data_IF_519216671806
#
_entry.id   IF_519216671806
#
_cell.length_a   1.000
_cell.length_b   1.000
_cell.length_c   1.000
_cell.angle_alpha   90.00
_cell.angle_beta   90.00
_cell.angle_gamma   90.00
#
_symmetry.space_group_name_H-M   'P 1'
#
loop_
_entity.id
_entity.type
_entity.pdbx_description
1 polymer ?
#
# COMPACT_ATOMS: atom_id res chain seq x y z
N UNK A 1 13.41 27.46 5.73
CA UNK A 1 12.53 26.28 5.82
C UNK A 1 12.31 25.60 4.04
N UNK A 2 12.89 24.36 3.83
CA UNK A 2 12.17 24.05 2.82
C UNK A 2 10.42 24.33 2.46
N UNK A 3 9.85 24.36 1.64
CA UNK A 3 8.28 24.55 1.74
C UNK A 3 7.91 23.80 0.09
N UNK A 4 7.30 23.00 0.37
CA UNK A 4 6.48 22.93 -1.48
C UNK A 4 6.14 24.04 -1.86
N UNK A 5 6.28 24.34 -3.52
CA UNK A 5 6.34 25.21 -3.91
C UNK A 5 4.21 25.56 -4.13
N UNK A 6 4.37 26.93 -3.37
CA UNK A 6 2.53 27.04 -3.36
C UNK A 6 2.03 26.91 -4.72
N UNK A 7 0.62 26.73 -5.00
CA UNK A 7 0.45 27.09 -6.12
C UNK A 7 0.40 28.69 -6.61
N UNK A 8 -0.08 28.65 -7.57
CA UNK A 8 -0.18 29.90 -7.81
C UNK A 8 -1.96 30.72 -7.65
N UNK A 9 -2.37 32.00 -7.30
CA UNK A 9 -3.57 32.25 -7.38
C UNK A 9 -4.19 31.93 -8.46
N UNK A 10 -3.91 31.91 -9.89
CA UNK A 10 -3.97 32.20 -11.20
C UNK A 10 -4.59 30.90 -11.35
N UNK A 11 -3.47 29.62 -11.35
CA UNK A 11 -3.35 28.04 -11.22
C UNK A 11 -4.94 27.64 -10.74
N UNK A 12 -4.80 28.40 -9.62
CA UNK A 12 -5.74 27.72 -8.21
C UNK A 12 -7.09 27.74 -9.04
N UNK A 13 -7.65 29.24 -9.39
CA UNK A 13 -8.64 29.45 -9.75
C UNK A 13 -8.67 28.41 -11.42
N UNK A 14 -7.85 28.16 -12.19
CA UNK A 14 -7.46 27.65 -13.29
C UNK A 14 -8.24 26.04 -13.11
N UNK A 15 -7.68 25.55 -12.29
CA UNK A 15 -8.36 24.21 -11.84
C UNK A 15 -9.47 24.16 -11.13
N UNK A 16 -9.84 24.86 -10.63
CA UNK A 16 -11.36 25.43 -10.03
C UNK A 16 -12.51 25.56 -11.26
N UNK A 17 -12.05 26.60 -12.05
CA UNK A 17 -13.12 26.41 -13.20
C UNK A 17 -12.99 25.23 -14.19
N UNK A 18 -11.92 24.36 -14.65
CA UNK A 18 -11.65 23.52 -15.44
C UNK A 18 -12.76 21.91 -14.87
N UNK A 19 -12.03 22.05 -13.60
CA UNK A 19 -12.83 20.96 -13.02
C UNK A 19 -14.55 21.37 -12.68
N UNK A 20 -15.32 22.82 -12.46
CA UNK A 20 -16.24 23.17 -12.89
C UNK A 20 -17.28 22.40 -14.59
N UNK A 21 -16.16 22.29 -15.62
CA UNK A 21 -16.32 22.20 -16.97
C UNK A 21 -16.17 20.71 -16.96
N UNK A 22 -16.01 20.04 -15.74
CA UNK A 22 -15.63 18.50 -16.08
C UNK A 22 -14.31 18.03 -16.83
N UNK A 23 -13.53 19.35 -16.64
CA UNK A 23 -12.25 18.66 -17.34
C UNK A 23 -10.84 18.96 -16.12
N UNK A 24 -10.30 17.80 -16.70
CA UNK A 24 -9.17 17.33 -15.44
C UNK A 24 -7.82 18.03 -16.56
N UNK A 25 -6.58 18.41 -15.73
CA UNK A 25 -5.54 18.76 -16.25
C UNK A 25 -5.07 17.85 -16.99
N UNK A 26 -5.46 16.64 -16.67
CA UNK A 26 -4.44 15.43 -17.07
C UNK A 26 -5.42 14.95 -18.35
N UNK A 27 -6.31 15.43 -19.11
CA UNK A 27 -7.62 14.95 -20.05
C UNK A 27 -8.60 13.12 -19.38
N UNK A 28 -7.83 13.22 -17.87
CA UNK A 28 -8.72 11.84 -17.80
C UNK A 28 -10.27 12.46 -17.12
N UNK A 29 -11.31 11.06 -17.10
CA UNK A 29 -12.32 11.35 -16.06
C UNK A 29 -12.56 11.25 -14.81
N UNK A 30 -13.21 11.50 -13.71
CA UNK A 30 -13.03 11.92 -12.86
C UNK A 30 -13.37 10.90 -11.68
N UNK A 31 -13.62 9.61 -12.28
CA UNK A 31 -13.86 8.72 -11.51
C UNK A 31 -12.27 7.54 -11.90
N UNK A 32 -12.31 7.92 -12.78
CA UNK A 32 -10.34 7.08 -13.61
C UNK A 32 -9.57 7.20 -12.52
N UNK A 33 -8.43 6.37 -12.31
CA UNK A 33 -7.30 5.95 -11.73
C UNK A 33 -5.90 6.01 -12.72
N UNK A 34 -5.10 6.61 -11.98
CA UNK A 34 -3.84 6.89 -13.18
C UNK A 34 -3.21 5.69 -13.49
N UNK A 35 -2.45 4.87 -14.30
CA UNK A 35 -1.80 4.11 -14.54
C UNK A 35 -1.27 3.56 -13.49
N UNK A 36 -1.64 2.55 -13.30
CA UNK A 36 0.03 1.83 -11.67
C UNK A 36 0.08 0.61 -12.14
N UNK A 37 1.67 0.65 -12.32
CA UNK A 37 2.27 -0.49 -12.36
C UNK A 37 2.80 -0.98 -11.10
N UNK A 38 2.93 -2.16 -11.10
CA UNK A 38 3.68 -2.88 -10.18
C UNK A 38 4.81 -3.87 -10.63
N UNK A 39 5.88 -3.20 -9.79
CA UNK A 39 7.43 -4.17 -10.22
C UNK A 39 7.73 -4.66 -8.79
N UNK A 40 8.15 -6.10 -9.32
CA UNK A 40 9.39 -6.85 -8.00
C UNK A 40 10.22 -6.86 -8.46
N UNK A 41 11.03 -6.53 -7.16
CA UNK A 41 12.39 -6.74 -6.70
C UNK A 41 13.04 -8.06 -6.81
N UNK A 42 14.50 -8.36 -7.28
CA UNK A 42 15.11 -9.51 -7.11
C UNK A 42 14.45 -10.37 -6.15
N UNK A 43 15.02 -9.70 -4.97
CA UNK A 43 14.26 -10.31 -3.34
C UNK A 43 13.26 -10.59 -3.40
N UNK A 44 12.88 -11.68 -2.68
CA UNK A 44 11.13 -11.55 -1.88
C UNK A 44 10.70 -10.60 -0.84
N UNK A 45 9.97 -10.07 -1.22
CA UNK A 45 9.15 -8.77 -0.65
C UNK A 45 9.55 -7.40 -0.81
N UNK A 46 10.43 -7.46 -1.79
CA UNK A 46 10.57 -6.14 -2.55
C UNK A 46 9.59 -5.61 -3.90
N UNK A 47 8.95 -4.29 -3.58
CA UNK A 47 7.92 -3.95 -4.66
C UNK A 47 8.12 -2.42 -4.59
N UNK A 48 7.93 -2.16 -5.88
CA UNK A 48 7.93 -0.79 -6.49
C UNK A 48 6.23 -0.66 -7.13
N UNK A 49 5.57 0.64 -6.75
CA UNK A 49 4.59 0.80 -7.25
C UNK A 49 4.47 2.09 -8.00
N UNK A 50 4.59 2.72 -9.11
CA UNK A 50 4.37 3.39 -9.79
C UNK A 50 2.88 3.52 -10.16
N UNK A 51 2.43 4.90 -9.49
CA UNK A 51 1.26 5.22 -9.85
C UNK A 51 0.91 6.82 -10.79
N UNK A 52 1.36 6.71 -12.12
CA UNK A 52 1.23 7.76 -12.75
C UNK A 52 2.88 8.29 -12.63
N UNK A 53 2.95 9.40 -11.98
CA UNK A 53 4.55 10.25 -11.53
C UNK A 53 4.83 9.53 -9.49
N UNK A 54 3.64 9.79 -8.95
CA UNK A 54 4.22 9.04 -7.97
C UNK A 54 5.05 7.52 -8.10
N UNK A 55 6.05 7.67 -7.31
CA UNK A 55 6.91 6.22 -7.27
C UNK A 55 6.76 6.11 -5.42
N UNK A 56 6.66 4.59 -4.97
CA UNK A 56 6.69 4.30 -3.70
C UNK A 56 7.35 3.03 -3.90
N UNK A 57 8.38 2.73 -2.89
CA UNK A 57 9.41 1.13 -2.64
C UNK A 57 9.09 0.97 -1.55
N UNK A 58 8.56 -0.54 -1.37
CA UNK A 58 8.60 -0.68 -0.11
C UNK A 58 8.91 -2.05 -0.11
N UNK A 59 9.75 -2.63 1.42
CA UNK A 59 10.67 -3.95 1.40
C UNK A 59 10.00 -4.20 2.66
N UNK A 60 9.71 -5.46 2.65
CA UNK A 60 9.54 -6.10 3.86
C UNK A 60 10.65 -6.68 4.23
N UNK A 61 11.26 -7.50 5.51
CA UNK A 61 11.59 -7.57 6.58
C UNK A 61 11.43 -8.69 7.71
N UNK A 62 12.11 -9.25 7.86
CA UNK A 62 11.61 -10.35 9.03
C UNK A 62 12.67 -10.56 10.14
N UNK A 63 12.47 -10.57 11.33
CA UNK A 63 13.17 -10.40 12.13
C UNK A 63 12.64 -11.81 13.52
N UNK A 64 13.95 -12.33 13.80
CA UNK A 64 12.96 -13.23 15.57
C UNK A 64 13.29 -12.33 16.48
N UNK A 65 12.43 -12.01 17.22
CA UNK A 65 11.97 -11.14 18.64
C UNK A 65 11.24 -11.80 19.74
N UNK A 66 11.32 -11.48 20.74
CA UNK A 66 10.35 -12.00 22.24
C UNK A 66 9.14 -11.29 21.61
N UNK A 67 7.85 -11.97 21.70
CA UNK A 67 6.38 -11.32 21.62
C UNK A 67 6.51 -10.38 22.65
N UNK A 68 5.34 -9.62 22.72
CA UNK A 68 5.07 -8.38 23.76
C UNK A 68 4.06 -9.57 25.04
N UNK A 69 4.46 -8.74 26.46
CA UNK A 69 3.99 -9.53 27.57
C UNK A 69 2.58 -10.15 27.67
N UNK A 70 1.71 -9.02 26.70
CA UNK A 70 0.27 -8.59 26.74
C UNK A 70 -0.48 -9.85 25.72
N UNK A 71 0.47 -10.18 25.12
CA UNK A 71 0.22 -10.82 23.91
C UNK A 71 1.17 -12.09 23.39
N UNK A 72 0.96 -13.02 24.07
CA UNK A 72 2.18 -13.98 24.25
C UNK A 72 2.27 -15.03 22.29
N UNK A 73 0.89 -15.23 21.96
CA UNK A 73 0.60 -15.75 20.97
C UNK A 73 0.89 -15.06 19.67
N UNK A 74 0.61 -13.89 19.68
CA UNK A 74 1.39 -13.04 18.17
C UNK A 74 2.01 -12.67 18.03
N UNK A 75 2.60 -12.29 16.39
CA UNK A 75 4.03 -11.96 16.26
C UNK A 75 3.62 -10.76 16.11
N UNK A 76 4.73 -9.72 15.91
CA UNK A 76 4.93 -8.19 15.60
C UNK A 76 5.33 -7.90 14.43
N UNK A 77 3.91 -7.14 14.43
CA UNK A 77 3.86 -6.52 12.50
C UNK A 77 4.09 -4.68 13.05
N UNK A 78 5.39 -4.25 12.24
CA UNK A 78 4.85 -2.89 12.16
C UNK A 78 5.44 -2.11 11.16
N UNK A 79 4.44 -1.05 10.47
CA UNK A 79 4.64 -0.04 9.22
C UNK A 79 5.55 0.78 9.78
N UNK A 80 6.85 1.24 9.01
CA UNK A 80 7.38 2.52 9.18
C UNK A 80 7.35 2.95 7.77
N UNK A 81 6.65 4.33 7.57
CA UNK A 81 6.37 5.41 6.44
C UNK A 81 7.61 6.06 6.32
N UNK A 82 8.54 6.47 5.78
CA UNK A 82 9.94 7.64 5.51
C UNK A 82 9.83 8.69 4.36
N UNK A 83 9.46 9.58 4.43
CA UNK A 83 9.18 10.49 3.27
C UNK A 83 10.19 11.17 3.17
N UNK A 84 11.26 11.25 2.10
CA UNK A 84 12.17 11.41 1.60
C UNK A 84 12.40 13.14 1.33
N UNK A 85 13.34 13.61 1.16
CA UNK A 85 13.62 15.23 0.29
C UNK A 85 13.56 14.77 -1.33
N UNK A 86 13.74 13.62 -1.60
CA UNK A 86 13.96 12.95 -2.84
C UNK A 86 12.57 13.55 -3.00
N UNK A 87 10.98 13.04 -2.55
CA UNK A 87 10.13 12.78 -3.05
C UNK A 87 9.36 14.31 -3.49
N UNK A 88 9.56 15.45 -2.32
CA UNK A 88 9.14 16.60 -2.03
C UNK A 88 10.22 17.41 -1.51
N UNK A 89 10.69 18.63 -1.71
CA UNK A 89 11.92 19.27 -0.97
C UNK A 89 11.32 19.71 0.21
N UNK A 90 9.58 19.51 0.09
CA UNK A 90 8.82 19.63 1.87
C UNK A 90 9.15 19.04 2.71
N UNK A 91 9.73 17.64 2.64
CA UNK A 91 10.02 16.53 3.11
C UNK A 91 11.50 16.61 3.75
N UNK A 92 11.97 16.94 5.48
CA UNK A 92 12.58 16.69 5.58
C UNK A 92 13.23 15.47 6.92
N UNK A 93 14.46 15.37 6.38
CA UNK A 93 14.41 13.66 7.09
C UNK A 93 14.94 13.80 8.87
N UNK A 94 14.18 13.01 9.40
CA UNK A 94 13.96 12.99 11.12
C UNK A 94 13.38 14.03 11.36
N UNK A 95 12.20 14.73 10.52
CA UNK A 95 11.17 15.87 11.41
C UNK A 95 9.70 15.07 10.58
N UNK A 96 8.90 14.29 11.13
CA UNK A 96 7.58 13.95 11.29
C UNK A 96 6.95 15.32 10.55
N UNK A 97 6.66 15.26 9.41
CA UNK A 97 5.64 15.88 8.67
C UNK A 97 4.07 15.74 9.06
N UNK A 98 3.18 16.65 9.07
CA UNK A 98 2.12 16.13 9.59
C UNK A 98 1.16 15.48 8.16
N UNK A 99 1.06 15.10 7.12
CA UNK A 99 1.43 14.33 6.25
C UNK A 99 1.55 12.88 6.42
N UNK A 100 3.10 12.95 6.80
CA UNK A 100 3.71 11.59 7.18
C UNK A 100 2.78 11.07 8.35
N UNK A 101 2.36 11.81 9.30
CA UNK A 101 1.70 11.03 10.78
C UNK A 101 0.20 10.33 10.62
N UNK A 102 -0.01 11.55 9.20
CA UNK A 102 -1.76 11.28 8.72
C UNK A 102 -1.37 9.80 7.75
N UNK A 103 -0.13 9.57 6.82
CA UNK A 103 -0.48 8.79 6.05
C UNK A 103 0.13 7.49 6.39
N UNK A 104 0.96 7.44 7.49
CA UNK A 104 1.13 6.20 8.75
C UNK A 104 0.30 5.71 9.72
N UNK A 105 -0.64 6.90 10.04
CA UNK A 105 -1.89 6.53 10.64
C UNK A 105 -2.42 5.93 10.02
N UNK A 106 -3.10 6.09 8.64
CA UNK A 106 -3.66 5.37 7.64
C UNK A 106 -3.57 4.24 7.62
N UNK A 107 -2.24 4.15 7.07
CA UNK A 107 -1.34 3.02 6.53
C UNK A 107 -2.19 1.73 7.81
N UNK A 108 -1.62 2.24 8.99
CA UNK A 108 -1.72 1.41 10.45
C UNK A 108 -3.32 0.91 10.83
N UNK A 109 -4.10 1.88 10.39
CA UNK A 109 -5.38 1.68 10.76
C UNK A 109 -6.13 0.61 9.51
N UNK A 110 -5.81 1.00 8.50
CA UNK A 110 -5.66 0.09 7.06
C UNK A 110 -5.25 -1.53 7.37
N UNK A 111 -4.29 -1.93 7.87
CA UNK A 111 -3.64 -3.01 7.49
C UNK A 111 -3.74 -3.75 9.07
N UNK A 112 -2.85 -2.99 9.81
CA UNK A 112 -2.77 -3.40 11.14
C UNK A 112 -4.19 -4.05 12.47
N UNK A 113 -4.79 -2.88 12.15
CA UNK A 113 -6.42 -2.87 12.76
C UNK A 113 -7.50 -3.49 11.86
N UNK A 114 -7.52 -3.67 10.55
CA UNK A 114 -8.36 -4.35 9.87
C UNK A 114 -7.77 -5.80 10.34
N UNK A 115 -6.74 -6.61 10.73
CA UNK A 115 -6.07 -7.59 10.89
C UNK A 115 -6.09 -8.35 9.31
N UNK A 116 -5.10 -7.82 8.32
CA UNK A 116 -4.54 -7.89 6.86
C UNK A 116 -3.93 -9.14 6.89
N UNK A 117 -3.14 -9.28 8.36
CA UNK A 117 -1.86 -10.50 8.27
C UNK A 117 -2.32 -10.95 9.93
N UNK A 118 -2.24 -12.03 9.39
CA UNK A 118 -2.50 -13.32 10.59
C UNK A 118 -0.89 -13.49 11.59
N UNK A 119 -1.49 -12.64 12.62
CA UNK A 119 0.11 -12.63 13.60
C UNK A 119 0.19 -13.66 14.34
N UNK A 120 -1.15 -14.76 14.67
CA UNK A 120 -1.05 -16.00 15.43
C UNK A 120 0.04 -17.00 14.45
N UNK A 121 -0.05 -17.20 13.50
CA UNK A 121 0.97 -17.83 12.51
C UNK A 121 2.26 -17.16 12.70
N UNK A 122 2.70 -16.33 13.09
CA UNK A 122 3.89 -15.67 13.00
C UNK A 122 4.59 -16.13 14.69
N UNK A 123 3.92 -16.86 15.22
CA UNK A 123 4.27 -17.47 16.71
C UNK A 123 5.16 -18.65 16.67
N UNK A 124 6.52 -18.51 17.04
CA UNK A 124 7.41 -19.76 16.93
C UNK A 124 7.10 -20.57 18.51
N UNK A 125 6.84 -19.81 19.85
CA UNK A 125 7.47 -20.61 20.83
C UNK A 125 6.44 -19.24 21.45
N UNK A 126 5.14 -19.76 22.16
CA UNK A 126 4.65 -18.93 22.41
C UNK A 126 5.46 -17.99 24.28
N UNK A 127 5.63 -16.80 23.75
CA UNK A 127 6.20 -15.85 24.89
C UNK A 127 7.27 -16.03 25.15
N UNK A 128 7.99 -16.92 24.50
CA UNK A 128 9.09 -16.85 23.55
C UNK A 128 10.26 -16.24 22.71
N UNK A 129 9.58 -17.02 21.22
CA UNK A 129 9.91 -16.77 19.93
C UNK A 129 9.05 -16.18 19.22
N UNK A 130 8.77 -15.27 18.66
CA UNK A 130 7.94 -15.08 17.13
C UNK A 130 8.64 -13.94 16.12
N UNK A 131 7.81 -14.42 14.89
CA UNK A 131 8.43 -13.24 14.25
C UNK A 131 8.16 -12.25 14.12
N UNK A 132 8.76 -11.21 13.99
CA UNK A 132 8.78 -9.30 13.81
C UNK A 132 9.10 -8.91 12.60
N UNK A 133 7.72 -8.43 11.87
CA UNK A 133 7.86 -8.27 10.38
C UNK A 133 7.47 -6.71 10.28
N UNK A 134 8.39 -6.17 9.69
CA UNK A 134 8.88 -4.73 9.39
C UNK A 134 8.30 -4.30 7.87
N UNK A 135 7.22 -3.71 7.87
CA UNK A 135 7.37 -3.26 6.50
C UNK A 135 7.71 -1.96 6.11
N UNK A 136 8.74 -1.66 5.49
CA UNK A 136 9.37 -0.02 5.80
C UNK A 136 9.09 0.57 3.98
N UNK A 137 8.34 1.83 4.23
CA UNK A 137 7.61 2.28 2.75
C UNK A 137 7.99 3.37 2.50
N UNK A 138 9.31 3.67 1.52
CA UNK A 138 10.07 4.78 0.74
C UNK A 138 9.25 5.49 -0.15
N UNK A 139 8.94 6.50 0.04
CA UNK A 139 8.88 7.43 -1.06
C UNK A 139 9.41 8.17 -1.59
N UNK A 140 9.65 7.81 -2.90
CA UNK A 140 10.62 8.06 -3.53
C UNK A 140 10.33 9.15 -5.02
N UNK A 141 8.93 9.24 -5.64
CA UNK A 141 8.66 10.74 -5.90
C UNK A 141 6.94 11.27 -5.68
N UNK A 142 6.26 12.19 -5.34
CA UNK A 142 5.39 12.64 -4.94
C UNK A 142 4.69 13.62 -5.94
N UNK A 143 3.57 12.79 -6.41
CA UNK A 143 2.57 13.55 -7.35
C UNK A 143 1.12 13.20 -7.45
N UNK A 144 0.96 12.98 -5.68
CA UNK A 144 -0.21 12.87 -4.91
C UNK A 144 -0.91 11.64 -5.35
N UNK A 145 -1.97 11.21 -4.14
CA UNK A 145 -1.94 9.74 -4.37
C UNK A 145 -1.27 8.74 -3.78
N UNK A 146 -0.83 9.64 -2.20
CA UNK A 146 0.37 9.00 -1.75
C UNK A 146 -0.54 7.67 -0.64
N UNK A 147 -1.49 8.01 -0.50
CA UNK A 147 -1.93 6.77 0.81
C UNK A 147 -2.10 6.06 -0.11
N UNK A 148 -3.06 5.59 -1.47
CA UNK A 148 -3.43 4.90 -2.39
C UNK A 148 -1.97 4.06 -2.54
N UNK A 149 -1.46 4.49 -3.42
CA UNK A 149 0.45 4.14 -4.29
C UNK A 149 0.69 3.64 -2.76
N UNK A 150 0.72 4.10 -1.14
CA UNK A 150 1.72 3.52 -0.14
C UNK A 150 0.85 1.93 0.37
N UNK A 151 -0.59 2.01 0.42
CA UNK A 151 -1.50 0.95 0.61
C UNK A 151 -1.07 -0.41 -0.38
N UNK A 152 -1.11 0.04 -1.58
CA UNK A 152 -0.75 -0.83 -2.95
C UNK A 152 0.54 -1.64 -2.95
N UNK A 153 1.46 -0.44 -2.24
CA UNK A 153 2.89 -0.89 -2.52
C UNK A 153 3.16 -2.04 -1.47
N UNK A 154 2.42 -1.84 0.17
CA UNK A 154 2.43 -2.54 1.24
C UNK A 154 1.46 -4.12 0.90
N UNK A 155 0.66 -3.43 0.66
CA UNK A 155 -0.17 -5.58 0.00
C UNK A 155 0.55 -6.37 -0.96
N UNK A 156 1.34 -5.41 -1.85
CA UNK A 156 2.01 -6.37 -2.80
C UNK A 156 3.43 -6.87 -2.24
N UNK A 157 3.78 -5.66 -1.79
CA UNK A 157 5.07 -6.64 -0.90
C UNK A 157 4.46 -7.71 0.19
N UNK A 158 3.52 -7.95 1.06
CA UNK A 158 3.07 -8.54 1.37
C UNK A 158 2.65 -10.13 1.10
N UNK A 159 2.23 -10.15 0.00
CA UNK A 159 2.10 -11.13 -0.93
C UNK A 159 3.04 -11.40 -1.56
N UNK A 160 4.01 -11.02 -1.99
CA UNK A 160 5.58 -11.21 -2.57
C UNK A 160 6.10 -11.80 -1.62
N UNK A 161 6.18 -11.17 -0.02
CA UNK A 161 7.42 -11.90 0.72
C UNK A 161 6.97 -13.06 1.31
N UNK A 162 8.15 -13.68 1.46
CA UNK A 162 8.43 -15.23 1.99
C UNK A 162 9.62 -15.17 2.63
N UNK A 163 8.70 -15.66 3.54
CA UNK A 163 9.57 -15.95 5.08
C UNK A 163 10.48 -17.11 5.55
N UNK A 164 11.38 -17.39 5.89
CA UNK A 164 12.01 -18.49 5.97
C UNK A 164 11.88 -19.64 6.91
N UNK A 165 11.77 -20.93 6.40
CA UNK A 165 11.31 -21.94 6.99
C UNK A 165 12.09 -22.29 8.79
N UNK A 166 11.65 -22.58 9.52
CA UNK A 166 11.72 -22.75 10.82
C UNK A 166 11.59 -24.45 11.59
N UNK A 167 12.16 -24.99 11.65
CA UNK A 167 11.86 -26.44 12.63
C UNK A 167 12.21 -25.92 14.26
N UNK A 168 11.78 -26.62 15.14
CA UNK A 168 11.21 -26.13 16.50
C UNK A 168 11.56 -28.08 17.27
N UNK A 169 12.81 -27.69 17.88
CA UNK A 169 13.07 -29.08 18.43
C UNK A 169 12.67 -28.83 20.15
N UNK A 170 11.92 -28.87 20.45
CA UNK A 170 11.28 -28.40 22.00
C UNK A 170 11.51 -26.88 22.23
N UNK A 171 12.76 -26.50 22.56
CA UNK A 171 12.86 -25.24 23.03
C UNK A 171 13.82 -24.50 21.53
N UNK A 172 14.65 -25.51 20.88
CA UNK A 172 15.69 -24.61 20.28
C UNK A 172 15.11 -24.73 18.99
N UNK A 173 15.58 -23.17 18.37
CA UNK A 173 14.76 -23.01 16.75
C UNK A 173 15.52 -22.95 16.28
N UNK A 174 15.35 -23.44 14.94
CA UNK A 174 16.64 -23.60 13.80
C UNK A 174 16.25 -22.92 12.43
N UNK A 175 16.66 -21.81 12.08
CA UNK A 175 16.27 -21.05 11.41
C UNK A 175 17.08 -21.55 10.05
N UNK A 176 16.31 -21.93 8.71
CA UNK A 176 16.92 -22.75 7.51
C UNK A 176 16.83 -21.65 6.76
N UNK A 177 18.10 -21.25 5.56
CA UNK A 177 18.37 -20.50 4.97
C UNK A 177 17.51 -20.61 3.78
N UNK A 178 17.42 -19.67 2.81
CA UNK A 178 16.80 -19.93 1.37
C UNK A 178 17.34 -21.06 0.78
N UNK A 179 18.86 -21.22 0.88
CA UNK A 179 19.35 -21.94 0.30
C UNK A 179 18.98 -23.62 0.59
N UNK A 180 18.67 -24.16 1.53
CA UNK A 180 18.14 -25.28 2.54
C UNK A 180 16.49 -25.68 2.47
N UNK A 181 15.82 -24.65 2.20
CA UNK A 181 14.60 -25.28 2.09
C UNK A 181 13.87 -24.17 1.46
N UNK A 182 12.54 -24.20 1.12
CA UNK A 182 11.72 -23.19 0.02
C UNK A 182 11.28 -22.01 1.08
N UNK A 183 11.43 -21.27 1.16
CA UNK A 183 10.40 -20.15 2.13
C UNK A 183 9.07 -20.24 1.83
N UNK A 184 8.42 -19.74 2.65
CA UNK A 184 7.48 -19.69 3.25
C UNK A 184 6.57 -18.47 2.49
N UNK A 185 5.28 -18.76 2.08
CA UNK A 185 4.68 -17.39 2.23
C UNK A 185 3.76 -17.01 3.67
N UNK A 186 3.50 -15.90 3.52
CA UNK A 186 2.84 -14.79 4.77
C UNK A 186 1.39 -15.77 4.64
N UNK A 187 0.60 -16.07 5.83
CA UNK A 187 -0.50 -15.63 6.04
C UNK A 187 -1.58 -14.57 5.86
N UNK A 188 -1.96 -14.26 4.89
CA UNK A 188 -3.30 -12.65 4.59
C UNK A 188 -4.28 -13.35 4.44
N UNK A 189 -5.25 -12.73 5.74
CA UNK A 189 -6.82 -12.86 5.71
C UNK A 189 -7.61 -12.22 4.87
N UNK A 190 -7.35 -11.38 4.35
CA UNK A 190 -7.78 -9.96 3.28
C UNK A 190 -6.61 -9.09 2.58
N UNK A 191 -7.17 -8.71 1.72
CA UNK A 191 -6.28 -7.31 0.73
C UNK A 191 -7.15 -6.21 0.93
N UNK A 192 -6.69 -5.12 1.90
CA UNK A 192 -7.16 -3.84 2.13
C UNK A 192 -6.67 -3.35 0.99
N UNK A 193 -7.67 -2.50 0.48
CA UNK A 193 -7.05 -1.01 -0.35
C UNK A 193 -7.78 0.12 0.08
N UNK A 194 -6.66 1.09 -0.36
CA UNK A 194 -7.11 2.86 -0.11
C UNK A 194 -7.38 3.08 -1.16
N UNK A 195 -8.72 3.93 -1.31
CA UNK A 195 -8.93 4.85 -2.29
C UNK A 195 -9.45 5.82 -1.77
N UNK A 196 -8.97 7.25 -2.89
CA UNK A 196 -8.95 8.36 -2.14
C UNK A 196 -9.53 9.81 -3.00
N UNK A 197 -10.58 9.78 -2.40
CA UNK A 197 -11.65 11.01 -2.87
C UNK A 197 -11.15 12.32 -2.68
N UNK A 198 -10.78 13.43 -3.61
CA UNK A 198 -10.69 14.81 -2.84
C UNK A 198 -11.78 15.43 -4.12
N UNK A 199 -12.18 16.12 -2.59
CA UNK A 199 -13.82 17.27 -2.86
C UNK A 199 -13.16 18.56 -3.09
N UNK A 200 -13.86 19.13 -4.50
CA UNK A 200 -13.99 20.73 -4.40
C UNK A 200 -15.64 21.69 -4.59
N UNK A 201 -15.32 22.63 -4.64
CA UNK A 201 -16.50 23.48 -4.54
C UNK A 201 -17.90 23.38 -4.08
N UNK A 202 -16.91 22.54 -2.40
CA UNK A 202 -17.86 22.97 -1.63
C UNK A 202 -18.67 22.01 -0.99
N UNK A 203 -17.98 20.59 -2.16
CA UNK A 203 -18.45 19.10 -1.50
C UNK A 203 -18.86 18.40 -3.12
N UNK A 204 -19.29 19.42 -3.72
CA UNK A 204 -20.38 18.92 -5.03
C UNK A 204 -19.76 18.36 -6.02
N UNK A 205 -18.33 18.78 -6.26
CA UNK A 205 -17.30 17.86 -6.96
C UNK A 205 -16.44 16.85 -6.35
N UNK A 206 -16.67 15.60 -6.76
CA UNK A 206 -15.96 14.18 -6.20
C UNK A 206 -14.60 14.07 -7.40
N UNK A 207 -13.62 14.15 -7.23
CA UNK A 207 -12.17 13.66 -8.14
C UNK A 207 -11.70 12.07 -6.94
N UNK A 208 -11.44 11.35 -8.31
CA UNK A 208 -10.28 9.96 -7.71
C UNK A 208 -9.58 10.32 -8.01
N UNK A 209 -8.33 9.85 -7.23
CA UNK A 209 -7.14 10.01 -7.37
C UNK A 209 -6.63 11.43 -8.34
N UNK A 210 -6.35 12.34 -7.54
CA UNK A 210 -5.85 13.92 -7.32
C UNK A 210 -4.24 13.65 -7.26
N UNK A 211 -4.15 14.51 -8.74
CA UNK A 211 -2.50 14.95 -8.95
C UNK A 211 -2.19 16.15 -7.62
N UNK A 212 -0.83 16.29 -7.91
CA UNK A 212 0.14 17.52 -6.36
C UNK A 212 -0.84 18.23 -7.11
N UNK A 213 -0.94 18.93 -7.66
CA UNK A 213 -1.67 20.57 -8.04
C UNK A 213 -3.31 20.36 -7.57
N UNK A 214 -3.85 19.04 -8.09
CA UNK A 214 -5.26 18.71 -7.65
C UNK A 214 -5.32 18.80 -6.04
N UNK A 215 -4.38 18.39 -5.32
CA UNK A 215 -4.89 18.36 -4.34
C UNK A 215 -4.22 19.12 -2.98
N UNK A 216 -3.33 20.32 -3.63
CA UNK A 216 -3.01 21.95 -3.24
C UNK A 216 -4.64 22.78 -3.80
N UNK A 217 -5.49 21.89 -4.00
CA UNK A 217 -6.53 22.92 -4.86
C UNK A 217 -7.76 22.23 -4.60
N UNK A 218 -7.82 21.44 -3.43
CA UNK A 218 -9.30 21.10 -2.97
C UNK A 218 -9.83 21.42 -1.73
N UNK A 219 -10.98 21.00 -1.10
CA UNK A 219 -11.43 21.97 0.25
C UNK A 219 -11.58 20.30 1.20
N UNK A 220 -11.39 19.37 0.59
CA UNK A 220 -11.91 18.03 1.53
C UNK A 220 -11.02 16.51 0.71
N UNK A 221 -10.77 16.33 1.80
CA UNK A 221 -10.24 14.42 1.01
C UNK A 221 -11.46 13.33 1.73
N UNK A 222 -11.32 12.26 1.58
CA UNK A 222 -11.91 11.15 2.32
C UNK A 222 -11.16 10.23 1.38
N UNK A 223 -11.00 8.70 2.80
CA UNK A 223 -10.28 7.77 2.28
C UNK A 223 -10.60 6.94 2.60
N UNK A 224 -11.11 5.82 1.83
CA UNK A 224 -11.90 4.67 1.91
C UNK A 224 -11.09 3.62 1.70
N UNK A 225 -11.28 2.56 2.61
CA UNK A 225 -10.00 1.69 2.87
C UNK A 225 -11.94 0.45 2.89
N UNK A 226 -11.37 -0.29 1.57
CA UNK A 226 -11.89 -2.19 1.55
C UNK A 226 -11.08 -3.09 1.13
N UNK A 227 -12.05 -4.05 0.99
CA UNK A 227 -11.28 -5.49 1.11
C UNK A 227 -12.32 -6.16 -0.47
N UNK A 228 -11.33 -6.76 -1.29
CA UNK A 228 -12.10 -7.47 -2.28
C UNK A 228 -13.65 -7.57 -2.14
N UNK A 229 -14.03 -8.06 -0.83
CA UNK A 229 -15.24 -9.11 -0.69
C UNK A 229 -15.95 -7.56 -0.46
N UNK A 230 -16.06 -6.06 -0.84
CA UNK A 230 -16.69 -5.56 -0.21
C UNK A 230 -17.08 -4.92 0.96
N UNK A 231 -16.16 -5.46 1.93
CA UNK A 231 -16.32 -5.21 2.90
C UNK A 231 -15.54 -3.93 3.54
N UNK A 232 -16.20 -2.76 4.53
CA UNK A 232 -15.36 -1.70 4.49
C UNK A 232 -13.97 -2.20 6.16
N UNK A 233 -13.21 -1.37 5.51
CA UNK A 233 -12.28 -1.74 6.33
C UNK A 233 -12.14 -0.30 7.55
N UNK A 234 -12.22 0.84 6.62
CA UNK A 234 -12.03 1.94 6.88
C UNK A 234 -12.72 3.12 6.45
N UNK A 235 -13.22 4.64 6.92
CA UNK A 235 -13.18 5.79 6.53
C UNK A 235 -12.33 6.68 7.12
N UNK A 236 -11.73 7.19 6.34
CA UNK A 236 -11.02 8.66 6.95
C UNK A 236 -11.48 10.33 6.14
N UNK A 237 -12.31 10.83 6.83
CA UNK A 237 -12.52 12.06 6.36
C UNK A 237 -12.11 13.06 7.46
N UNK A 238 -10.61 13.70 6.47
CA UNK A 238 -10.12 14.23 7.57
C UNK A 238 -9.98 15.71 7.53
N UNK A 239 -11.11 16.08 7.57
CA UNK A 239 -11.73 17.79 8.13
C UNK A 239 -12.27 17.88 7.11
N UNK A 240 -12.18 19.17 6.48
CA UNK A 240 -12.27 20.04 4.95
C UNK A 240 -13.98 20.47 5.18
N UNK A 241 -14.43 20.40 3.99
CA UNK A 241 -15.98 21.19 3.52
C UNK A 241 -17.08 19.59 3.67
N UNK A 242 -18.03 20.49 3.95
CA UNK A 242 -19.34 19.43 4.42
C UNK A 242 -19.75 18.73 3.61
N UNK A 243 -19.79 16.95 3.24
CA UNK A 243 -20.56 16.27 2.13
C UNK A 243 -21.49 15.66 2.25
N UNK A 244 -22.49 15.69 1.60
CA UNK A 244 -23.62 14.82 1.89
C UNK A 244 -23.21 13.44 1.84
N UNK A 245 -24.44 12.91 2.67
CA UNK A 245 -23.93 11.12 2.86
C UNK A 245 -24.38 10.89 1.73
N UNK A 246 -24.95 10.72 0.75
CA UNK A 246 -25.19 10.15 -0.64
C UNK A 246 -24.19 10.30 -1.47
N UNK A 247 -23.48 11.68 -1.37
CA UNK A 247 -22.49 11.29 -2.25
C UNK A 247 -21.29 10.21 -2.31
N UNK A 248 -20.97 10.18 -0.94
CA UNK A 248 -19.97 9.79 0.33
C UNK A 248 -20.78 7.78 0.20
N UNK A 249 -21.51 7.80 0.28
CA UNK A 249 -22.32 6.07 -0.74
C UNK A 249 -22.07 6.08 -2.12
N UNK A 250 -22.31 6.71 -2.62
CA UNK A 250 -21.38 6.70 -4.32
C UNK A 250 -20.12 6.65 -4.10
N UNK A 251 -19.69 7.31 -3.32
CA UNK A 251 -17.62 7.25 -3.50
C UNK A 251 -17.54 5.12 -2.87
N UNK A 252 -17.90 5.27 -1.71
CA UNK A 252 -17.99 3.98 -1.55
C UNK A 252 -18.13 2.66 -2.53
N UNK A 253 -19.42 2.76 -3.17
CA UNK A 253 -19.72 1.87 -4.19
C UNK A 253 -18.96 2.01 -5.34
N UNK A 254 -18.40 3.14 -5.98
CA UNK A 254 -17.34 3.58 -6.87
C UNK A 254 -15.80 2.93 -6.38
N UNK A 255 -15.73 2.96 -4.93
CA UNK A 255 -14.48 2.07 -4.64
C UNK A 255 -14.57 0.45 -4.61
N UNK A 256 -15.81 0.09 -4.26
CA UNK A 256 -15.80 -1.82 -4.29
C UNK A 256 -14.97 -1.71 -5.84
N UNK A 257 -15.93 -1.33 -6.90
CA UNK A 257 -15.39 -1.91 -8.12
C UNK A 257 -13.45 -1.44 -8.24
N UNK A 258 -13.36 -0.16 -8.13
CA UNK A 258 -11.68 -0.11 -8.40
C UNK A 258 -10.81 -0.78 -7.43
N UNK A 259 -11.01 -1.23 -6.52
CA UNK A 259 -10.39 -1.75 -5.51
C UNK A 259 -10.46 -3.46 -5.83
N UNK A 260 -11.67 -3.81 -6.75
CA UNK A 260 -10.82 -5.42 -7.38
C UNK A 260 -10.28 -5.22 -8.91
N UNK A 261 -10.79 -4.42 -9.34
CA UNK A 261 -9.39 -3.95 -10.71
C UNK A 261 -8.23 -3.73 -10.07
N UNK A 262 -7.87 -2.86 -8.96
CA UNK A 262 -6.49 -3.16 -8.36
C UNK A 262 -6.20 -4.35 -7.85
N UNK A 263 -7.26 -5.30 -7.15
CA UNK A 263 -6.86 -6.73 -6.31
C UNK A 263 -6.14 -7.21 -7.98
N UNK A 264 -7.21 -7.52 -8.90
CA UNK A 264 -6.98 -8.13 -10.19
C UNK A 264 -5.15 -7.73 -10.90
N UNK A 265 -5.27 -6.63 -10.66
CA UNK A 265 -3.76 -6.47 -11.08
C UNK A 265 -3.00 -6.77 -10.35
N UNK A 266 -2.77 -6.43 -9.10
CA UNK A 266 -1.64 -7.05 -8.51
C UNK A 266 -1.84 -8.76 -8.33
N UNK A 267 -2.66 -9.44 -8.17
CA UNK A 267 -2.83 -10.92 -8.78
C UNK A 267 -2.31 -11.21 -10.06
N UNK A 268 -2.00 -10.40 -11.16
CA UNK A 268 -2.02 -11.05 -12.44
C UNK A 268 -0.23 -10.51 -12.21
N UNK A 269 0.05 -9.52 -11.81
CA UNK A 269 1.78 -9.24 -11.68
C UNK A 269 2.03 -9.87 -10.62
N UNK A 270 1.66 -10.51 -9.28
CA UNK A 270 2.29 -11.79 -8.83
C UNK A 270 2.53 -12.87 -9.41
N UNK A 271 1.58 -13.33 -10.21
CA UNK A 271 1.34 -14.51 -11.25
C UNK A 271 2.66 -14.48 -12.48
N UNK A 272 2.69 -13.26 -13.21
CA UNK A 272 3.90 -12.74 -14.09
C UNK A 272 5.32 -13.22 -13.15
N UNK A 273 5.30 -12.80 -12.18
CA UNK A 273 6.92 -12.65 -11.40
C UNK A 273 7.04 -14.36 -11.04
N UNK A 274 6.25 -14.73 -10.61
CA UNK A 274 6.24 -16.48 -9.64
C UNK A 274 6.36 -17.16 -11.36
N UNK A 275 5.79 -16.98 -12.64
CA UNK A 275 6.44 -17.25 -13.77
C UNK A 275 7.64 -17.10 -13.96
N UNK A 276 7.90 -16.14 -13.82
CA UNK A 276 9.35 -15.38 -14.13
C UNK A 276 10.44 -15.85 -13.41
N UNK A 277 10.28 -16.68 -12.44
CA UNK A 277 11.21 -17.06 -11.59
C UNK A 277 11.29 -18.55 -11.27
N UNK A 278 10.21 -19.11 -11.96
CA UNK A 278 10.06 -20.93 -12.29
C UNK A 278 10.69 -21.27 -13.69
N UNK A 279 11.11 -20.08 -14.35
CA UNK A 279 11.62 -20.35 -15.71
C UNK A 279 12.45 -21.51 -16.12
N UNK A 280 13.87 -21.73 -14.55
CA UNK A 280 14.45 -22.14 -14.55
C UNK A 280 14.33 -23.45 -13.41
N UNK A 281 13.38 -23.80 -13.12
CA UNK A 281 13.04 -25.07 -12.24
C UNK A 281 12.32 -25.88 -13.01
N UNK A 282 10.90 -26.29 -12.82
CA UNK A 282 9.74 -26.81 -13.54
C UNK A 282 9.87 -27.27 -14.76
N UNK A 283 10.22 -25.80 -15.66
CA UNK A 283 9.89 -25.98 -17.59
C UNK A 283 11.32 -26.71 -17.94
N UNK A 284 12.66 -26.72 -17.32
CA UNK A 284 13.90 -27.63 -17.18
C UNK A 284 13.52 -28.77 -16.88
N UNK A 285 12.72 -29.03 -16.19
CA UNK A 285 12.85 -30.50 -15.32
C UNK A 285 11.84 -31.34 -15.78
N UNK A 286 10.52 -30.93 -16.82
CA UNK A 286 9.70 -31.24 -17.69
C UNK A 286 9.91 -31.54 -18.97
N UNK A 287 10.95 -30.71 -19.42
CA UNK A 287 11.59 -30.75 -20.84
C UNK A 287 12.25 -32.02 -21.00
N UNK A 288 13.42 -32.22 -19.48
CA UNK A 288 14.21 -33.25 -19.67
C UNK A 288 13.96 -34.74 -19.13
N UNK A 289 12.22 -34.61 -18.62
CA UNK A 289 11.71 -35.97 -18.47
C UNK A 289 10.86 -36.44 -19.73
N UNK A 290 10.45 -35.51 -20.30
CA UNK A 290 9.87 -36.14 -21.70
C UNK A 290 10.78 -36.27 -22.91
N UNK A 291 12.18 -36.16 -23.12
CA UNK A 291 13.62 -36.53 -23.70
C UNK A 291 13.84 -37.91 -23.21
N UNK A 292 13.63 -38.80 -22.15
CA UNK A 292 14.24 -39.77 -22.06
C UNK A 292 13.42 -40.74 -22.87
#
# INVERSE_FOLDING_TARGET
>A
MPREAELSNIERTFILEALAQNIRLDGRARDDFRNLDVSFGDDYGACAVQLGKTKVNTRISAEVTKPFEERKFDGIFTITTELSPLASPAFETGRQTEQEVIVSRILEKAIRRSNAIDTESLCIIAGAKCWSIRADVHVLDYDGGLVDASCISIIAALQHFRRPDVSIDGENVTIYSLAEREPVPLSLMHHPICITFSFYHGGETVLLDATLHEEQARDGEMIVTMNRHGELCQIAKLGGVSVDALILLGCMNMTVTKVKDITELISTKLREDATQRDVGGLIAELSAQNDR
#
